data_IF_828872988758
#
_entry.id   IF_828872988758
#
_cell.length_a   1.000
_cell.length_b   1.000
_cell.length_c   1.000
_cell.angle_alpha   90.00
_cell.angle_beta   90.00
_cell.angle_gamma   90.00
#
_symmetry.space_group_name_H-M   'P 1'
#
loop_
_entity.id
_entity.type
_entity.pdbx_description
1 polymer ?
#
# COMPACT_ATOMS: atom_id res chain seq x y z
N UNK A 1 -5.70 11.43 0.98
CA UNK A 1 -5.17 10.15 0.27
C UNK A 1 -3.99 9.92 -0.56
N UNK A 2 -3.06 8.99 -0.06
CA UNK A 2 -1.70 9.17 -0.83
C UNK A 2 -1.18 8.93 -2.15
N UNK A 3 -2.01 8.22 -3.12
CA UNK A 3 -2.11 8.11 -4.01
C UNK A 3 -2.49 9.12 -5.18
N UNK A 4 -2.69 10.28 -4.85
CA UNK A 4 -3.49 11.36 -5.45
C UNK A 4 -2.09 12.41 -6.63
N UNK A 5 -1.09 11.84 -6.29
CA UNK A 5 0.29 12.84 -6.44
C UNK A 5 0.43 12.36 -8.18
N UNK A 6 0.56 13.44 -9.02
CA UNK A 6 1.11 13.27 -10.28
C UNK A 6 1.95 12.19 -11.09
N UNK A 7 2.75 11.72 -9.82
CA UNK A 7 4.06 10.82 -9.97
C UNK A 7 3.21 9.57 -10.06
N UNK A 8 2.24 9.35 -9.94
CA UNK A 8 1.04 7.97 -10.29
C UNK A 8 0.44 7.75 -11.38
N UNK A 9 -0.22 9.06 -11.75
CA UNK A 9 -0.78 9.41 -12.89
C UNK A 9 0.24 9.82 -14.13
N UNK A 10 0.24 8.28 -14.75
CA UNK A 10 1.09 7.90 -15.93
C UNK A 10 1.36 6.82 -16.02
N UNK A 11 2.07 6.25 -14.49
CA UNK A 11 2.72 4.50 -15.01
C UNK A 11 1.79 3.29 -14.53
N UNK A 12 0.63 4.04 -14.38
CA UNK A 12 -0.85 3.18 -14.15
C UNK A 12 -1.83 3.02 -14.37
N UNK A 13 -2.57 2.37 -14.86
CA UNK A 13 -4.30 2.49 -15.08
C UNK A 13 -5.12 2.98 -14.28
N UNK A 14 -6.37 3.91 -14.49
CA UNK A 14 -7.06 3.80 -13.35
C UNK A 14 -7.42 2.84 -12.70
N UNK A 15 -7.78 1.65 -13.12
CA UNK A 15 -8.10 0.25 -12.98
C UNK A 15 -7.15 -0.42 -11.64
N UNK A 16 -5.60 -0.16 -11.87
CA UNK A 16 -4.56 -0.80 -11.19
C UNK A 16 -4.55 -0.15 -9.68
N UNK A 17 -4.64 2.03 -10.34
CA UNK A 17 -4.98 2.80 -9.19
C UNK A 17 -5.74 2.37 -8.25
N UNK A 18 -7.23 1.72 -8.97
CA UNK A 18 -8.03 1.12 -7.37
C UNK A 18 -7.63 0.15 -7.05
N UNK A 19 -7.23 -1.13 -7.84
CA UNK A 19 -6.98 -2.48 -7.31
C UNK A 19 -5.49 -2.11 -6.06
N UNK A 20 -4.80 -0.94 -6.58
CA UNK A 20 -4.21 -0.66 -5.20
C UNK A 20 -4.02 -0.07 -4.18
N UNK A 21 -5.13 1.20 -4.14
CA UNK A 21 -5.80 1.41 -2.85
C UNK A 21 -6.92 0.40 -2.09
N UNK A 22 -7.13 -0.38 -2.93
CA UNK A 22 -7.86 -1.11 -2.39
C UNK A 22 -7.15 -2.39 -1.44
N UNK A 23 -6.32 -2.64 -2.02
CA UNK A 23 -5.29 -3.63 -1.88
C UNK A 23 -4.55 -2.74 0.20
N UNK A 24 -4.80 -1.40 -0.57
CA UNK A 24 -3.81 -0.66 0.86
C UNK A 24 -4.44 -0.30 1.86
N UNK A 25 -5.92 -0.67 1.40
CA UNK A 25 -7.14 -0.39 3.12
C UNK A 25 -6.86 -1.34 3.35
N UNK A 26 -7.32 -2.54 2.71
CA UNK A 26 -7.24 -4.01 3.05
C UNK A 26 -6.26 -4.12 4.15
N UNK A 27 -5.07 -3.79 3.68
CA UNK A 27 -3.48 -4.28 4.29
C UNK A 27 -3.41 -3.39 5.73
N UNK A 28 -4.04 -2.14 5.42
CA UNK A 28 -4.44 -1.15 6.69
C UNK A 28 -5.20 -1.98 7.63
N UNK A 29 -6.18 -2.55 7.59
CA UNK A 29 -7.33 -3.04 8.06
C UNK A 29 -6.69 -4.59 9.01
N UNK A 30 -5.89 -4.88 8.15
CA UNK A 30 -5.26 -6.29 8.82
C UNK A 30 -4.10 -6.22 9.66
N UNK A 31 -3.78 -5.23 9.22
CA UNK A 31 -2.54 -4.54 10.18
C UNK A 31 -2.72 -3.80 11.78
N UNK A 32 -4.48 -3.55 11.49
CA UNK A 32 -5.18 -3.15 12.76
C UNK A 32 -4.49 -1.37 12.79
N UNK A 33 -4.17 -0.93 11.63
CA UNK A 33 -4.01 0.43 11.86
C UNK A 33 -4.14 1.29 11.31
N UNK A 34 -5.87 2.07 11.55
CA UNK A 34 -6.63 3.06 11.45
C UNK A 34 -6.80 3.67 11.65
N UNK A 35 -5.43 4.44 12.20
CA UNK A 35 -5.52 6.07 12.82
C UNK A 35 -3.84 6.13 12.46
N UNK A 36 -3.63 6.03 11.55
CA UNK A 36 -1.92 6.31 11.13
C UNK A 36 -1.85 7.66 10.51
N UNK A 37 -0.69 8.74 11.39
CA UNK A 37 -0.57 9.77 10.93
C UNK A 37 -0.19 9.76 8.99
N UNK A 38 -0.17 10.82 8.69
CA UNK A 38 0.22 11.25 7.23
C UNK A 38 1.43 10.92 7.19
N UNK A 39 2.10 11.06 7.92
CA UNK A 39 3.87 10.32 7.30
C UNK A 39 3.31 9.14 7.55
N UNK A 40 3.43 8.23 8.76
CA UNK A 40 2.75 6.74 8.61
C UNK A 40 2.31 6.31 7.12
N UNK A 41 1.21 7.02 6.90
CA UNK A 41 0.00 6.60 5.34
C UNK A 41 0.93 6.45 4.26
N UNK A 42 2.31 7.93 4.30
CA UNK A 42 3.06 7.26 3.15
C UNK A 42 4.19 6.68 2.92
N UNK A 43 4.40 6.52 4.43
CA UNK A 43 5.28 4.89 4.92
C UNK A 43 5.05 3.98 4.13
N UNK A 44 4.23 3.45 4.50
CA UNK A 44 3.23 2.31 4.38
C UNK A 44 2.82 2.26 2.59
N UNK A 45 2.12 3.55 2.12
CA UNK A 45 1.82 3.49 0.95
C UNK A 45 3.09 2.89 0.06
N UNK A 46 4.65 3.76 0.25
CA UNK A 46 5.65 3.66 -0.76
C UNK A 46 6.40 1.87 -0.02
N UNK A 47 5.53 1.31 0.66
CA UNK A 47 6.65 -0.12 1.28
C UNK A 47 5.57 -1.03 0.57
N UNK A 48 4.13 -0.99 0.71
CA UNK A 48 3.30 -1.61 -0.10
C UNK A 48 2.82 -1.58 -1.68
N UNK A 49 3.41 -0.33 -2.07
CA UNK A 49 4.10 -0.07 -3.55
C UNK A 49 4.92 -1.23 -4.19
N UNK A 50 6.02 -1.08 -3.54
CA UNK A 50 7.26 -1.88 -3.53
C UNK A 50 7.00 -2.82 -3.99
N UNK A 51 6.42 -3.37 -2.53
CA UNK A 51 5.63 -5.01 -2.94
C UNK A 51 4.94 -5.18 -3.90
N UNK A 52 3.97 -4.53 -4.08
CA UNK A 52 3.19 -4.53 -5.44
C UNK A 52 3.61 -4.66 -6.74
N UNK A 53 4.77 -3.72 -7.05
CA UNK A 53 5.43 -3.46 -8.10
C UNK A 53 6.43 -4.84 -8.43
N UNK A 54 6.48 -5.50 -7.51
CA UNK A 54 7.38 -6.58 -7.46
C UNK A 54 6.34 -8.06 -7.82
N UNK A 55 4.96 -7.53 -7.93
CA UNK A 55 4.08 -8.68 -8.58
C UNK A 55 3.22 -9.35 -7.80
N UNK A 56 3.51 -8.83 -6.41
CA UNK A 56 2.63 -9.24 -5.26
C UNK A 56 1.55 -8.50 -5.12
N UNK A 57 0.33 -8.70 -5.24
CA UNK A 57 -0.86 -7.81 -5.38
C UNK A 57 -1.98 -8.40 -4.18
N UNK A 58 -1.22 -9.46 -4.10
CA UNK A 58 -2.35 -9.83 -2.74
C UNK A 58 -2.29 -9.40 -1.27
N UNK A 59 -3.34 -8.21 -0.85
CA UNK A 59 -3.23 -7.54 -0.22
C UNK A 59 -2.92 -8.35 1.50
N UNK A 60 -3.03 -9.82 1.76
CA UNK A 60 -3.08 -10.24 3.07
C UNK A 60 -1.60 -11.10 2.81
N UNK A 61 -0.95 -11.34 1.62
CA UNK A 61 0.44 -11.42 1.73
C UNK A 61 1.47 -10.38 1.84
N UNK A 62 0.60 -9.14 1.45
CA UNK A 62 1.54 -7.43 1.17
C UNK A 62 1.35 -7.06 3.17
N UNK A 63 0.42 -7.55 3.78
CA UNK A 63 0.15 -7.05 4.99
C UNK A 63 1.00 -8.27 6.10
N UNK A 64 1.62 -9.75 5.62
CA UNK A 64 2.08 -10.11 6.11
C UNK A 64 4.10 -9.90 5.90
N UNK A 65 4.00 -9.39 5.12
CA UNK A 65 5.42 -9.16 4.55
C UNK A 65 5.87 -7.65 5.17
N UNK A 66 4.53 -6.84 4.95
CA UNK A 66 5.25 -5.70 5.78
C UNK A 66 4.91 -5.80 7.36
N UNK A 67 4.62 -6.74 8.00
CA UNK A 67 4.39 -6.75 9.63
C UNK A 67 5.69 -7.77 9.50
N UNK A 68 6.43 -8.46 8.45
CA UNK A 68 7.31 -9.25 8.75
C UNK A 68 8.69 -7.75 8.87
N UNK A 69 8.44 -6.66 7.71
CA UNK A 69 9.38 -6.41 7.70
C UNK A 69 9.53 -5.03 8.87
N UNK A 70 8.81 -4.78 9.60
CA UNK A 70 8.27 -3.98 10.80
C UNK A 70 8.52 -4.71 12.24
N UNK A 71 9.10 -5.98 11.95
CA UNK A 71 9.39 -6.62 12.91
C UNK A 71 11.08 -6.86 12.95
N UNK A 72 11.79 -6.52 12.13
CA UNK A 72 13.33 -6.41 11.80
C UNK A 72 13.99 -5.31 12.54
#
# INVERSE_FOLDING_TARGET
>A
MPFRSDTFLGTYNPDQLRSLQHAYRQTCIELGRTNLTLAEQHRLAKIIYGIYDSGIEDPVAIARIVRHAESI
#
